data_IF_257162426788
#
_entry.id   IF_257162426788
#
_cell.length_a   1.000
_cell.length_b   1.000
_cell.length_c   1.000
_cell.angle_alpha   90.00
_cell.angle_beta   90.00
_cell.angle_gamma   90.00
#
_symmetry.space_group_name_H-M   'P 1'
#
loop_
_entity.id
_entity.type
_entity.pdbx_description
1 polymer ?
#
# COMPACT_ATOMS: atom_id res chain seq x y z
N UNK A 1 -31.80 -30.51 16.74
CA UNK A 1 -31.36 -29.28 16.60
C UNK A 1 -30.07 -29.01 16.11
N UNK A 2 -29.17 -30.47 16.81
CA UNK A 2 -27.95 -30.48 16.84
C UNK A 2 -27.07 -30.86 15.03
N UNK A 3 -28.50 -30.85 14.67
CA UNK A 3 -27.78 -31.37 12.92
C UNK A 3 -28.22 -30.15 12.24
N UNK A 4 -28.75 -29.37 12.49
CA UNK A 4 -29.49 -28.08 11.72
C UNK A 4 -28.25 -26.87 12.05
N UNK A 5 -27.21 -26.86 13.04
CA UNK A 5 -26.54 -25.99 13.92
C UNK A 5 -25.00 -26.37 12.77
N UNK A 6 -25.42 -27.38 12.29
CA UNK A 6 -23.75 -28.12 11.85
C UNK A 6 -23.59 -27.72 10.24
N UNK A 7 -24.94 -27.83 9.85
CA UNK A 7 -25.59 -27.69 8.60
C UNK A 7 -25.45 -25.98 8.01
N UNK A 8 -25.29 -25.27 8.97
CA UNK A 8 -25.32 -24.04 9.26
C UNK A 8 -23.88 -23.05 9.49
N UNK A 9 -23.08 -24.15 10.08
CA UNK A 9 -21.51 -23.56 10.07
C UNK A 9 -20.81 -24.25 8.79
N UNK A 10 -21.38 -25.26 7.67
CA UNK A 10 -20.95 -25.57 6.47
C UNK A 10 -21.26 -24.35 5.83
N UNK A 11 -22.59 -24.04 5.57
CA UNK A 11 -23.15 -22.78 4.78
C UNK A 11 -22.27 -21.17 4.59
N UNK A 12 -21.06 -21.46 6.46
CA UNK A 12 -20.87 -20.32 6.48
C UNK A 12 -19.05 -20.19 6.40
N UNK A 13 -19.03 -21.03 5.54
CA UNK A 13 -17.34 -21.61 5.08
C UNK A 13 -17.43 -21.07 3.70
N UNK A 14 -18.21 -20.91 2.85
CA UNK A 14 -18.08 -21.31 1.29
C UNK A 14 -17.67 -18.81 1.40
N UNK A 15 -18.00 -18.55 1.92
CA UNK A 15 -17.64 -16.63 2.06
C UNK A 15 -16.03 -16.11 2.33
N UNK A 16 -14.77 -16.96 2.61
CA UNK A 16 -13.95 -16.48 2.82
C UNK A 16 -13.11 -16.24 1.91
N UNK A 17 -13.40 -15.09 0.94
CA UNK A 17 -12.56 -14.30 -0.37
C UNK A 17 -11.44 -14.07 0.90
N UNK A 18 -10.03 -14.13 1.06
CA UNK A 18 -9.18 -13.51 1.00
C UNK A 18 -9.55 -12.13 0.60
N UNK A 19 -8.90 -10.87 1.00
CA UNK A 19 -8.54 -9.33 0.34
C UNK A 19 -7.35 -9.36 0.20
N UNK A 20 -6.73 -9.05 -0.58
CA UNK A 20 -5.39 -8.52 -0.86
C UNK A 20 -4.90 -7.53 0.02
N UNK A 21 -3.65 -7.74 0.46
CA UNK A 21 -3.15 -6.45 1.56
C UNK A 21 -3.57 -5.64 0.76
N UNK A 22 -3.32 -4.46 1.86
CA UNK A 22 -3.51 -2.88 2.12
C UNK A 22 -3.05 -2.18 3.64
N UNK A 23 -2.39 -1.18 2.99
CA UNK A 23 -1.67 -0.17 4.09
C UNK A 23 -3.01 0.80 4.41
N UNK A 24 -3.08 1.33 5.59
CA UNK A 24 -3.93 2.57 5.98
C UNK A 24 -3.16 3.39 5.60
N UNK A 25 -1.96 3.80 5.79
CA UNK A 25 -1.38 4.94 5.06
C UNK A 25 -1.20 4.70 3.42
N UNK A 26 -2.16 5.03 2.28
CA UNK A 26 -2.24 4.97 0.74
C UNK A 26 -1.46 5.50 0.60
N UNK A 27 -1.13 6.68 1.10
CA UNK A 27 0.05 7.63 0.49
C UNK A 27 1.25 6.75 0.51
N UNK A 28 1.65 6.42 1.26
CA UNK A 28 2.84 5.50 1.33
C UNK A 28 2.92 4.90 0.70
N UNK A 29 2.15 3.96 0.08
CA UNK A 29 2.40 2.55 -0.94
C UNK A 29 1.63 3.31 -2.24
N UNK A 30 2.57 4.28 -3.01
CA UNK A 30 1.94 4.11 -3.98
C UNK A 30 2.18 3.35 -5.39
N UNK A 31 2.69 2.20 -5.41
CA UNK A 31 3.18 0.97 -6.04
C UNK A 31 2.32 0.00 -6.26
N UNK A 32 1.63 -0.09 -4.45
CA UNK A 32 0.23 -1.07 -4.05
C UNK A 32 -1.05 -0.47 -4.64
N UNK A 33 -0.60 0.47 -5.26
CA UNK A 33 -2.50 0.83 -4.90
C UNK A 33 -2.45 1.72 -6.70
N UNK A 34 -1.47 1.68 -7.78
CA UNK A 34 -1.35 2.49 -9.03
C UNK A 34 0.22 2.52 -9.76
N UNK A 35 0.30 1.27 -10.58
CA UNK A 35 1.17 1.42 -11.12
C UNK A 35 1.84 2.23 -11.84
N UNK A 36 0.61 3.65 -12.25
CA UNK A 36 1.28 4.62 -13.16
C UNK A 36 1.51 5.76 -12.13
N UNK A 37 2.03 5.49 -10.79
CA UNK A 37 1.83 6.56 -9.92
C UNK A 37 3.71 6.23 -9.80
N UNK A 38 4.34 5.49 -10.20
CA UNK A 38 5.99 5.21 -10.67
C UNK A 38 6.74 6.52 -11.26
N UNK A 39 7.61 6.69 -10.43
CA UNK A 39 8.51 7.80 -10.37
C UNK A 39 7.33 9.44 -10.77
N UNK A 40 6.40 9.49 -10.16
CA UNK A 40 5.79 10.51 -10.23
C UNK A 40 5.60 11.24 -9.08
N UNK A 41 6.46 11.73 -8.55
CA UNK A 41 6.45 12.41 -7.00
C UNK A 41 7.89 13.70 -7.67
N UNK A 42 7.75 14.43 -6.33
CA UNK A 42 8.57 15.88 -6.44
C UNK A 42 10.32 15.23 -5.99
N UNK A 43 11.11 15.14 -6.37
CA UNK A 43 12.55 14.43 -6.83
C UNK A 43 12.97 13.05 -7.89
N UNK A 44 13.92 12.38 -7.59
CA UNK A 44 14.35 11.70 -8.59
C UNK A 44 14.80 10.56 -8.43
N UNK A 45 14.76 9.92 -7.27
CA UNK A 45 14.99 8.55 -6.77
C UNK A 45 13.94 8.49 -5.51
N UNK A 46 13.59 7.11 -5.14
CA UNK A 46 12.80 7.39 -3.84
C UNK A 46 12.66 5.99 -3.20
N UNK A 47 12.79 5.49 -1.61
CA UNK A 47 12.64 4.08 -1.82
C UNK A 47 11.63 4.20 -0.42
N UNK A 48 10.93 3.39 0.18
CA UNK A 48 9.79 3.32 0.83
C UNK A 48 9.54 1.72 1.59
N UNK A 49 9.40 1.99 2.70
CA UNK A 49 9.67 0.89 3.66
C UNK A 49 8.26 1.25 4.22
N UNK A 50 7.55 0.62 4.15
CA UNK A 50 6.46 0.13 5.21
C UNK A 50 6.19 -1.04 6.24
N UNK A 51 5.60 -1.13 7.29
CA UNK A 51 5.70 -2.00 8.39
C UNK A 51 4.16 -2.15 8.81
N UNK A 52 3.50 -2.98 8.79
CA UNK A 52 1.92 -3.07 9.85
C UNK A 52 2.18 -4.26 10.55
N UNK A 53 1.50 -4.18 11.93
CA UNK A 53 1.53 -4.93 12.66
C UNK A 53 -0.17 -5.25 13.24
N UNK A 54 -0.81 -6.48 12.59
CA UNK A 54 -2.03 -6.47 13.39
C UNK A 54 -2.52 -7.06 14.36
N UNK A 55 -3.81 -6.42 15.06
CA UNK A 55 -3.87 -7.22 16.12
C UNK A 55 -2.89 -7.89 17.03
N UNK A 56 -1.95 -6.39 17.75
CA UNK A 56 -1.26 -6.71 18.80
C UNK A 56 -1.49 -7.40 19.72
N UNK A 57 -2.44 -7.54 20.58
CA UNK A 57 -3.10 -8.11 21.30
C UNK A 57 -3.43 -9.68 21.37
N UNK A 58 -3.78 -10.39 20.03
CA UNK A 58 -3.97 -11.70 19.73
C UNK A 58 -2.77 -12.03 19.80
N UNK A 59 -3.72 -13.60 20.24
CA UNK A 59 -2.21 -14.64 20.28
C UNK A 59 -1.67 -14.96 19.09
N UNK A 60 -2.51 -14.60 17.97
CA UNK A 60 -2.30 -14.55 16.42
C UNK A 60 -1.92 -13.11 16.30
N UNK A 61 -0.60 -12.77 15.72
CA UNK A 61 -0.31 -11.82 15.03
C UNK A 61 -0.39 -11.70 13.59
N UNK A 62 -0.90 -10.86 12.69
CA UNK A 62 -0.83 -10.78 11.16
C UNK A 62 0.72 -9.34 10.73
N UNK A 63 1.25 -9.48 10.31
CA UNK A 63 2.26 -8.63 9.81
C UNK A 63 2.33 -8.26 8.45
N UNK A 64 3.07 -7.31 7.93
CA UNK A 64 2.82 -7.23 6.69
C UNK A 64 4.02 -6.09 6.58
N UNK A 65 4.69 -6.46 6.05
CA UNK A 65 5.92 -5.64 5.16
C UNK A 65 6.36 -5.58 3.71
N UNK A 66 5.94 -4.48 3.32
CA UNK A 66 6.62 -3.65 2.35
C UNK A 66 8.07 -2.56 1.53
N UNK A 67 8.55 -2.99 1.25
CA UNK A 67 9.64 -2.35 0.66
C UNK A 67 9.63 -1.84 -1.08
N UNK A 68 9.73 -0.58 -1.65
CA UNK A 68 9.73 0.52 -2.62
C UNK A 68 10.44 0.58 -3.25
N UNK A 69 11.03 0.96 -4.22
CA UNK A 69 12.30 1.44 -4.74
C UNK A 69 11.24 2.28 -6.29
N UNK A 70 11.52 3.44 -6.99
CA UNK A 70 11.44 4.18 -7.62
C UNK A 70 12.26 4.95 -8.23
N UNK A 71 12.45 5.54 -9.41
CA UNK A 71 13.17 6.29 -10.19
C UNK A 71 12.96 6.83 -11.77
N UNK A 72 12.98 7.93 -11.85
CA UNK A 72 12.20 8.82 -13.01
C UNK A 72 13.39 9.13 -13.96
N UNK A 73 13.61 8.83 -14.90
CA UNK A 73 14.66 8.59 -16.27
C UNK A 73 13.92 9.91 -17.12
N UNK A 74 14.67 11.09 -17.59
CA UNK A 74 14.30 11.38 -18.55
C UNK A 74 13.88 12.91 -17.88
N UNK A 75 13.01 12.70 -16.19
CA UNK A 75 12.56 13.94 -16.30
C UNK A 75 13.42 15.62 -15.60
N UNK A 76 12.68 16.57 -16.13
CA UNK A 76 13.67 17.77 -16.09
C UNK A 76 12.85 18.37 -14.53
N UNK A 77 13.88 19.70 -14.15
CA UNK A 77 12.98 20.09 -12.98
C UNK A 77 12.04 21.07 -13.50
N UNK A 78 12.05 21.44 -14.45
CA UNK A 78 10.53 22.09 -14.95
C UNK A 78 9.31 21.11 -14.92
N UNK A 79 9.89 20.15 -15.44
CA UNK A 79 8.73 18.94 -15.40
C UNK A 79 7.99 19.16 -16.60
N UNK A 80 8.43 19.69 -18.03
CA UNK A 80 8.01 19.98 -18.89
C UNK A 80 7.86 19.09 -20.22
N UNK A 81 9.33 18.31 -20.19
CA UNK A 81 9.32 16.96 -20.84
C UNK A 81 8.74 15.42 -20.75
N UNK A 82 8.45 14.64 -21.69
CA UNK A 82 8.17 13.59 -21.01
C UNK A 82 9.18 12.84 -20.59
N UNK A 83 8.52 12.09 -19.40
CA UNK A 83 9.77 11.05 -18.81
C UNK A 83 9.48 9.48 -18.64
N UNK A 84 10.03 8.62 -18.53
CA UNK A 84 9.91 7.19 -17.62
C UNK A 84 9.81 6.89 -16.45
N UNK A 85 8.94 5.90 -15.51
CA UNK A 85 9.30 5.69 -14.09
C UNK A 85 9.61 4.50 -13.96
N UNK A 86 10.59 3.86 -13.42
CA UNK A 86 10.67 2.72 -13.33
C UNK A 86 10.80 2.44 -11.44
N UNK A 87 10.20 1.19 -11.45
CA UNK A 87 9.77 1.10 -10.27
C UNK A 87 10.27 -0.64 -9.65
N UNK A 88 10.41 -0.75 -8.36
CA UNK A 88 10.25 -2.17 -7.90
C UNK A 88 9.88 -2.16 -6.64
N UNK A 89 9.11 -3.61 -6.48
CA UNK A 89 8.28 -3.15 -5.27
C UNK A 89 8.41 -4.96 -4.73
N UNK A 90 8.76 -5.49 -3.44
CA UNK A 90 8.70 -6.20 -2.44
C UNK A 90 7.62 -6.55 -1.46
N UNK A 91 6.81 -6.98 -1.27
CA UNK A 91 6.07 -7.46 -0.16
C UNK A 91 5.85 -8.63 0.14
N UNK A 92 5.92 -8.88 1.99
CA UNK A 92 5.90 -10.69 2.91
C UNK A 92 4.74 -9.39 3.20
N UNK A 93 3.59 -10.51 3.80
CA UNK A 93 2.29 -10.65 4.40
C UNK A 93 2.41 -12.40 5.09
N UNK A 94 2.38 -12.01 6.38
CA UNK A 94 2.57 -13.14 6.95
C UNK A 94 1.50 -13.30 8.62
N UNK A 95 0.41 -14.28 8.20
CA UNK A 95 -0.39 -14.38 9.54
C UNK A 95 -0.70 -15.83 10.04
N UNK A 96 -1.54 -15.86 11.47
CA UNK A 96 -1.46 -17.17 11.92
C UNK A 96 -0.37 -17.64 12.39
N UNK A 97 -0.81 -19.13 13.39
CA UNK A 97 0.07 -20.05 13.67
C UNK A 97 1.27 -20.70 12.19
N UNK A 98 0.13 -20.54 11.54
CA UNK A 98 0.58 -21.57 10.20
C UNK A 98 1.27 -20.64 9.18
N UNK A 99 1.66 -19.70 9.81
CA UNK A 99 2.49 -18.60 8.83
C UNK A 99 1.93 -18.68 7.25
N UNK A 100 0.28 -18.43 7.54
CA UNK A 100 0.03 -18.55 5.79
C UNK A 100 0.16 -17.41 5.53
N UNK A 101 1.20 -17.22 4.49
CA UNK A 101 1.18 -15.80 3.92
C UNK A 101 1.41 -15.36 2.18
N UNK A 102 1.68 -14.47 1.87
CA UNK A 102 1.97 -13.83 0.20
C UNK A 102 3.47 -13.44 0.32
N UNK A 103 4.24 -13.70 -0.75
CA UNK A 103 5.10 -12.52 -0.90
C UNK A 103 5.21 -12.58 -2.40
N UNK A 104 5.43 -11.57 -2.45
CA UNK A 104 5.09 -10.44 -3.83
C UNK A 104 6.17 -10.03 -4.21
N UNK A 105 7.05 -10.32 -5.46
CA UNK A 105 8.28 -8.91 -6.14
C UNK A 105 7.52 -8.64 -7.27
N UNK A 106 7.71 -7.39 -7.43
CA UNK A 106 6.79 -6.74 -9.05
C UNK A 106 8.17 -5.46 -9.39
N UNK A 107 7.87 -5.49 -11.23
CA UNK A 107 8.92 -4.84 -11.65
C UNK A 107 7.67 -3.39 -12.16
N UNK A 108 7.63 -2.25 -12.23
CA UNK A 108 7.03 -1.48 -12.77
C UNK A 108 7.23 -0.54 -13.83
N UNK A 109 6.70 -0.40 -14.83
CA UNK A 109 6.97 0.86 -15.93
C UNK A 109 5.96 1.43 -15.92
N UNK A 110 6.40 3.18 -15.98
CA UNK A 110 5.64 3.65 -16.41
C UNK A 110 6.17 5.37 -17.50
N UNK A 111 5.04 5.49 -17.98
CA UNK A 111 5.81 6.68 -19.15
C UNK A 111 4.60 7.80 -18.55
N UNK A 112 5.51 8.81 -18.26
CA UNK A 112 4.67 10.12 -17.87
C UNK A 112 5.09 11.35 -18.31
N UNK A 113 3.36 11.85 -18.70
CA UNK A 113 3.43 13.21 -20.23
C UNK A 113 2.71 14.37 -19.60
N UNK A 114 3.74 15.20 -18.90
CA UNK A 114 3.63 16.33 -18.73
C UNK A 114 2.91 17.40 -19.60
N UNK A 115 1.70 17.69 -19.47
CA UNK A 115 0.87 18.99 -20.22
C UNK A 115 0.87 20.36 -20.42
N UNK A 116 2.27 21.15 -21.27
CA UNK A 116 2.51 22.30 -21.89
C UNK A 116 2.64 23.28 -20.36
N UNK A 117 3.55 23.04 -19.33
CA UNK A 117 3.93 23.92 -18.04
C UNK A 117 2.59 24.61 -17.40
N UNK A 118 1.81 23.84 -17.88
CA UNK A 118 0.70 24.46 -16.52
C UNK A 118 0.27 23.46 -15.20
N UNK A 119 1.27 22.79 -15.21
CA UNK A 119 1.26 22.49 -14.03
C UNK A 119 0.58 20.49 -13.71
N UNK A 120 0.17 20.68 -15.33
CA UNK A 120 -1.30 19.00 -15.58
C UNK A 120 0.24 18.10 -15.73
N UNK A 121 -0.44 16.74 -15.13
CA UNK A 121 0.55 15.82 -15.77
C UNK A 121 -0.38 14.67 -15.62
N UNK A 122 0.00 13.67 -17.45
CA UNK A 122 -1.07 12.13 -17.42
C UNK A 122 0.40 11.11 -17.16
N UNK A 123 0.19 10.03 -16.34
CA UNK A 123 1.07 9.29 -16.47
C UNK A 123 0.39 7.54 -16.72
N UNK A 124 0.29 6.62 -17.47
CA UNK A 124 0.59 5.42 -17.77
C UNK A 124 1.45 4.37 -17.01
N UNK A 125 0.61 3.37 -16.69
CA UNK A 125 2.16 2.59 -16.02
C UNK A 125 1.42 0.73 -16.07
N UNK A 126 2.31 -0.06 -16.25
CA UNK A 126 2.10 -1.50 -16.14
C UNK A 126 3.43 -2.08 -14.87
N UNK A 127 2.82 -2.90 -14.69
CA UNK A 127 3.68 -3.72 -13.64
C UNK A 127 3.26 -5.58 -13.84
N UNK A 128 4.83 -5.79 -13.70
CA UNK A 128 5.05 -7.35 -13.96
C UNK A 128 5.30 -7.91 -12.41
N UNK A 129 4.19 -8.78 -12.10
CA UNK A 129 4.83 -9.83 -10.49
C UNK A 129 4.96 -11.00 -10.49
N UNK A 130 5.48 -11.35 -9.68
CA UNK A 130 5.91 -12.92 -9.43
C UNK A 130 5.28 -13.01 -7.60
N UNK A 131 4.11 -13.41 -7.76
CA UNK A 131 3.60 -13.96 -6.23
C UNK A 131 3.90 -15.85 -5.80
N UNK A 132 4.13 -15.80 -4.58
CA UNK A 132 4.23 -17.14 -4.07
C UNK A 132 3.43 -16.84 -2.40
N UNK A 133 2.45 -17.91 -2.35
CA UNK A 133 1.82 -18.04 -1.03
C UNK A 133 2.31 -19.44 -0.55
N UNK A 134 2.32 -19.45 0.49
CA UNK A 134 2.60 -20.30 1.65
C UNK A 134 2.16 -20.40 2.87
N UNK A 135 1.76 -22.20 3.16
CA UNK A 135 1.35 -22.09 4.55
C UNK A 135 2.47 -23.31 5.23
N UNK A 136 2.53 -23.19 6.62
CA UNK A 136 3.17 -23.91 7.20
C UNK A 136 2.35 -24.95 8.37
N UNK A 137 2.34 -26.23 8.05
CA UNK A 137 1.20 -27.00 9.34
C UNK A 137 2.30 -27.09 10.20
N UNK A 138 3.14 -27.23 9.75
CA UNK A 138 4.48 -28.63 10.64
C UNK A 138 4.30 -28.08 12.18
N UNK A 139 3.92 -27.11 12.64
CA UNK A 139 3.65 -26.54 14.26
C UNK A 139 2.58 -26.55 14.54
N UNK A 140 1.27 -26.79 13.72
CA UNK A 140 0.04 -26.50 14.22
C UNK A 140 -0.17 -28.26 14.87
N UNK A 141 -0.82 -28.15 16.04
CA UNK A 141 -1.89 -29.21 16.62
C UNK A 141 -3.60 -29.35 16.46
N UNK A 142 -3.97 -30.50 16.04
CA UNK A 142 -5.11 -30.77 15.48
C UNK A 142 -6.08 -31.50 16.45
N UNK A 143 -6.92 -31.41 16.59
CA UNK A 143 -8.02 -32.08 17.45
C UNK A 143 -8.01 -33.50 17.49
N UNK A 144 -7.60 -34.03 15.98
CA UNK A 144 -7.15 -35.76 16.08
C UNK A 144 -6.37 -36.07 16.93
N UNK A 145 -5.30 -35.24 17.36
CA UNK A 145 -3.77 -35.47 17.85
C UNK A 145 -4.22 -34.90 19.40
N UNK A 146 -5.15 -34.77 19.89
CA UNK A 146 -5.77 -34.82 21.38
C UNK A 146 -5.65 -36.67 22.27
N UNK A 147 -4.66 -36.91 23.01
CA UNK A 147 -4.77 -38.10 23.61
C UNK A 147 -5.40 -38.49 24.27
N UNK A 148 -6.48 -37.44 25.07
CA UNK A 148 -7.32 -37.63 26.51
C UNK A 148 -6.88 -36.58 27.13
N UNK A 149 -5.36 -36.30 27.00
CA UNK A 149 -4.45 -35.68 28.40
C UNK A 149 -3.95 -34.37 27.98
N UNK A 150 -3.05 -34.43 26.82
CA UNK A 150 -2.50 -33.39 25.96
C UNK A 150 -2.57 -33.64 24.23
N UNK A 151 -2.12 -32.84 23.51
CA UNK A 151 -1.87 -32.87 22.52
C UNK A 151 -0.84 -33.66 22.07
N UNK A 152 -0.46 -34.73 21.46
CA UNK A 152 0.57 -35.44 21.35
C UNK A 152 0.78 -35.39 19.39
N UNK A 153 1.98 -34.79 19.12
CA UNK A 153 2.48 -34.43 17.43
C UNK A 153 2.24 -36.01 17.20
N UNK A 154 2.99 -36.78 17.43
CA UNK A 154 3.47 -38.25 17.03
C UNK A 154 1.90 -38.84 16.53
N UNK A 155 1.26 -38.31 17.33
CA UNK A 155 -0.54 -38.84 16.73
C UNK A 155 -0.43 -38.40 14.98
N UNK A 156 -0.90 -39.28 14.42
CA UNK A 156 -1.10 -38.96 12.98
C UNK A 156 -2.25 -37.54 12.97
N UNK A 157 -1.86 -36.54 12.37
CA UNK A 157 -3.19 -35.52 12.33
C UNK A 157 -4.26 -35.84 10.93
N UNK A 158 -4.25 -36.84 10.36
CA UNK A 158 -5.04 -36.93 8.92
C UNK A 158 -5.48 -36.01 8.26
N UNK A 159 -4.38 -34.83 8.54
CA UNK A 159 -4.12 -33.65 7.66
C UNK A 159 -3.15 -33.86 6.49
N UNK A 160 -3.01 -33.51 5.06
CA UNK A 160 -1.87 -33.48 4.85
C UNK A 160 -0.73 -32.56 5.18
N UNK A 161 0.31 -33.26 6.01
CA UNK A 161 1.50 -32.55 6.88
C UNK A 161 2.27 -31.88 4.97
N UNK A 162 1.93 -31.21 5.15
CA UNK A 162 3.14 -30.21 4.05
C UNK A 162 3.38 -28.88 4.02
N UNK A 163 3.64 -28.10 3.58
CA UNK A 163 4.11 -26.62 3.28
C UNK A 163 3.12 -26.47 1.91
N UNK A 164 2.11 -25.90 2.06
CA UNK A 164 1.09 -25.80 0.98
C UNK A 164 1.73 -24.59 -0.10
N UNK A 165 2.43 -24.71 -0.54
CA UNK A 165 3.07 -23.42 -1.93
C UNK A 165 2.46 -23.77 -2.93
N UNK A 166 2.14 -22.41 -3.25
CA UNK A 166 2.06 -22.55 -5.22
C UNK A 166 2.49 -20.61 -5.11
N UNK A 167 3.04 -20.72 -6.39
CA UNK A 167 3.35 -19.75 -7.50
C UNK A 167 3.01 -19.10 -8.72
N UNK A 168 2.87 -18.11 -8.83
CA UNK A 168 1.92 -16.81 -9.89
C UNK A 168 2.19 -16.12 -10.72
N UNK A 169 2.69 -15.72 -11.89
CA UNK A 169 2.71 -14.29 -12.02
C UNK A 169 1.50 -13.59 -12.10
N UNK A 170 1.68 -12.21 -12.11
CA UNK A 170 0.39 -11.01 -11.73
C UNK A 170 1.16 -10.54 -12.99
N UNK A 171 0.13 -9.58 -13.74
CA UNK A 171 0.04 -8.69 -14.54
C UNK A 171 -0.91 -7.61 -13.93
N UNK A 172 -0.72 -6.51 -14.05
CA UNK A 172 -0.89 -4.75 -13.73
C UNK A 172 -0.90 -3.75 -14.23
N UNK A 173 -1.88 -2.94 -14.17
CA UNK A 173 -2.20 -1.26 -15.08
C UNK A 173 -2.72 -0.40 -14.47
N UNK A 174 -2.49 0.82 -15.19
CA UNK A 174 -3.04 2.06 -14.32
C UNK A 174 -3.01 3.02 -14.88
N UNK A 175 -3.92 4.15 -14.79
CA UNK A 175 -3.40 5.67 -15.19
C UNK A 175 -3.54 6.55 -13.97
N UNK A 176 -2.76 7.65 -14.06
CA UNK A 176 -2.41 8.46 -13.23
C UNK A 176 -2.54 10.12 -13.33
N UNK A 177 -3.43 11.10 -13.18
CA UNK A 177 -3.29 12.44 -13.53
C UNK A 177 -3.11 13.23 -12.26
N UNK A 178 -2.42 13.84 -12.16
CA UNK A 178 -1.42 15.18 -11.33
C UNK A 178 -1.92 16.60 -12.18
N UNK A 179 -2.26 17.47 -10.65
CA UNK A 179 -1.95 18.43 -11.26
C UNK A 179 -1.18 19.51 -9.82
N UNK A 180 -0.32 20.33 -10.38
CA UNK A 180 0.94 20.53 -9.20
C UNK A 180 0.63 22.45 -9.58
N UNK A 181 -0.30 22.68 -8.75
CA UNK A 181 -0.70 24.60 -9.36
C UNK A 181 0.74 24.88 -9.04
N UNK A 182 1.33 24.40 -7.97
CA UNK A 182 3.10 25.12 -6.74
C UNK A 182 4.33 25.41 -8.60
N UNK A 183 3.70 24.53 -9.26
CA UNK A 183 5.12 24.62 -10.45
C UNK A 183 5.12 25.90 -10.67
N UNK A 184 4.11 26.22 -11.27
CA UNK A 184 3.54 27.57 -11.76
C UNK A 184 3.55 28.88 -11.17
N UNK A 185 3.60 28.82 -9.81
CA UNK A 185 3.92 29.62 -9.12
C UNK A 185 4.84 30.24 -7.96
N UNK A 186 5.13 31.22 -8.09
CA UNK A 186 6.38 31.62 -7.46
C UNK A 186 6.27 32.45 -5.72
N UNK A 187 4.92 32.10 -5.82
CA UNK A 187 3.72 32.56 -4.33
C UNK A 187 4.21 30.91 -3.33
N UNK A 188 4.32 31.19 -2.13
CA UNK A 188 4.90 30.36 -1.10
C UNK A 188 3.46 29.77 -0.39
N UNK A 189 2.44 30.80 -0.26
CA UNK A 189 1.17 29.77 0.46
C UNK A 189 0.02 29.93 -0.71
N UNK A 190 0.12 29.40 -1.89
CA UNK A 190 -0.80 28.51 -2.54
C UNK A 190 -0.56 27.65 -3.44
N UNK A 191 0.03 26.93 -2.72
CA UNK A 191 0.04 25.57 -3.26
C UNK A 191 -1.08 24.70 -3.33
N UNK A 192 -1.98 24.52 -4.61
CA UNK A 192 -2.67 23.29 -4.52
C UNK A 192 -2.34 21.95 -5.58
N UNK A 193 -2.31 20.80 -4.81
CA UNK A 193 -2.02 19.44 -5.55
C UNK A 193 -3.19 18.64 -5.98
N UNK A 194 -3.51 18.23 -6.63
CA UNK A 194 -4.51 17.69 -7.07
C UNK A 194 -4.04 16.09 -7.73
N UNK A 195 -4.77 14.81 -7.17
CA UNK A 195 -4.21 13.66 -7.91
C UNK A 195 -5.61 12.99 -8.11
N UNK A 196 -5.54 12.39 -8.56
CA UNK A 196 -6.87 11.06 -9.63
C UNK A 196 -6.12 9.72 -9.98
N UNK A 197 -6.35 8.50 -9.73
CA UNK A 197 -5.88 7.65 -10.62
C UNK A 197 -6.60 6.38 -10.50
N UNK A 198 -6.53 5.39 -11.16
CA UNK A 198 -7.50 4.23 -11.27
C UNK A 198 -5.94 3.37 -11.70
N UNK A 199 -6.19 2.41 -10.75
CA UNK A 199 -5.18 0.92 -10.73
C UNK A 199 -5.93 -0.45 -10.89
N UNK A 200 -5.05 -1.24 -11.70
CA UNK A 200 -5.96 -2.64 -12.09
C UNK A 200 -5.06 -3.62 -11.47
N UNK A 201 -5.35 -4.90 -10.75
CA UNK A 201 -3.77 -5.95 -10.25
C UNK A 201 -4.78 -6.99 -10.42
N UNK A 202 -3.80 -7.94 -10.73
CA UNK A 202 -4.35 -9.04 -11.10
C UNK A 202 -5.33 -9.56 -12.36
N UNK A 203 -4.95 -8.82 -13.35
CA UNK A 203 -5.66 -8.53 -14.78
C UNK A 203 -5.52 -9.96 -15.33
N UNK A 204 -4.90 -10.65 -15.52
CA UNK A 204 -4.51 -12.22 -15.63
C UNK A 204 -5.12 -13.11 -14.75
N UNK A 205 -5.74 -12.81 -13.84
CA UNK A 205 -6.01 -13.81 -12.96
C UNK A 205 -5.78 -14.93 -12.73
N UNK A 206 -4.53 -14.56 -11.97
CA UNK A 206 -3.47 -16.06 -12.21
C UNK A 206 -4.54 -17.35 -11.00
N UNK A 207 -4.00 -18.58 -11.46
CA UNK A 207 -4.27 -19.84 -11.12
C UNK A 207 -3.83 -20.04 -9.59
N UNK A 208 -4.80 -20.04 -8.45
CA UNK A 208 -3.89 -20.53 -7.24
C UNK A 208 -4.34 -22.13 -7.22
N UNK A 209 -3.18 -22.30 -7.69
CA UNK A 209 -3.25 -24.02 -7.57
C UNK A 209 -2.35 -24.21 -6.21
N UNK A 210 -2.75 -25.49 -5.23
CA UNK A 210 -2.44 -26.07 -4.02
C UNK A 210 -1.94 -27.61 -4.36
N UNK A 211 -0.84 -28.22 -4.74
CA UNK A 211 -0.38 -29.26 -5.06
C UNK A 211 -1.32 -30.16 -5.91
N UNK A 212 -2.38 -30.64 -5.11
CA UNK A 212 -3.46 -31.44 -5.99
C UNK A 212 -5.02 -30.46 -6.36
N UNK A 213 -5.20 -29.54 -5.38
CA UNK A 213 -6.71 -28.93 -5.70
C UNK A 213 -6.44 -27.48 -5.91
N UNK A 214 -7.32 -26.87 -7.50
CA UNK A 214 -7.41 -25.70 -7.88
C UNK A 214 -8.25 -25.10 -7.10
N UNK A 215 -8.00 -23.75 -6.29
CA UNK A 215 -8.40 -23.59 -5.50
C UNK A 215 -9.25 -22.12 -6.02
N UNK A 216 -9.11 -21.81 -7.50
CA UNK A 216 -10.00 -20.88 -7.91
C UNK A 216 -8.82 -19.87 -8.72
N UNK A 217 -9.59 -18.39 -9.01
CA UNK A 217 -8.48 -17.57 -9.32
C UNK A 217 -8.93 -16.49 -8.47
N UNK A 218 -7.30 -16.14 -8.31
CA UNK A 218 -7.14 -14.41 -7.54
C UNK A 218 -8.48 -13.69 -8.28
N UNK A 219 -8.89 -12.87 -7.73
CA UNK A 219 -9.95 -11.81 -7.88
C UNK A 219 -9.36 -10.97 -8.63
N UNK A 220 -9.30 -9.81 -10.06
CA UNK A 220 -9.28 -8.46 -10.00
C UNK A 220 -9.17 -7.53 -9.15
N UNK A 221 -8.45 -6.87 -8.63
CA UNK A 221 -8.61 -5.97 -7.89
C UNK A 221 -8.48 -4.54 -8.65
N UNK A 222 -9.56 -3.71 -8.22
CA UNK A 222 -9.52 -2.28 -8.69
C UNK A 222 -9.68 -1.30 -7.74
N UNK A 223 -8.77 -0.08 -8.08
CA UNK A 223 -8.06 0.72 -7.17
C UNK A 223 -8.28 2.29 -7.24
N UNK A 224 -9.32 2.97 -7.08
CA UNK A 224 -9.70 4.31 -7.47
C UNK A 224 -9.26 5.19 -6.28
N UNK A 225 -8.16 6.18 -6.75
CA UNK A 225 -7.89 6.96 -5.84
C UNK A 225 -7.71 8.04 -5.76
N UNK A 226 -7.57 9.25 -5.01
CA UNK A 226 -7.98 10.79 -5.14
C UNK A 226 -7.62 11.25 -3.93
N UNK A 227 -6.45 12.67 -3.84
CA UNK A 227 -6.23 13.38 -3.32
C UNK A 227 -5.89 14.24 -3.49
N UNK A 228 -6.24 15.63 -2.80
CA UNK A 228 -6.09 17.33 -2.77
C UNK A 228 -4.95 17.62 -1.19
N UNK A 229 -4.12 18.58 -1.78
CA UNK A 229 -3.38 19.13 -0.81
C UNK A 229 -3.20 20.48 -1.23
N UNK A 230 -3.73 21.31 -0.21
CA UNK A 230 -3.69 22.67 -0.59
C UNK A 230 -3.52 23.71 1.03
N UNK A 231 -2.56 24.48 0.55
CA UNK A 231 -2.54 25.59 1.47
C UNK A 231 -3.35 26.07 1.78
N UNK A 232 -3.34 26.74 3.26
CA UNK A 232 -3.92 27.82 3.82
C UNK A 232 -3.75 29.04 3.19
N UNK A 233 -4.28 29.93 2.79
CA UNK A 233 -3.73 31.41 2.45
C UNK A 233 -3.51 31.84 3.85
N UNK A 234 -2.07 32.67 3.84
CA UNK A 234 -1.57 33.60 4.84
C UNK A 234 -1.28 32.50 5.64
N UNK A 235 -1.01 31.63 5.52
CA UNK A 235 -0.68 30.74 6.95
C UNK A 235 0.59 29.20 6.86
N UNK A 236 1.51 28.85 7.56
CA UNK A 236 2.38 28.21 7.42
C UNK A 236 1.20 26.49 7.08
N UNK A 237 -0.05 26.42 7.31
CA UNK A 237 -0.40 25.02 7.78
C UNK A 237 -0.93 24.73 6.36
N UNK A 238 -1.22 23.41 5.64
CA UNK A 238 -2.11 22.77 4.40
C UNK A 238 -3.00 21.62 4.95
N UNK A 239 -3.79 21.73 4.19
CA UNK A 239 -4.83 20.10 4.73
C UNK A 239 -4.77 19.20 3.38
N UNK A 240 -4.13 18.09 3.87
CA UNK A 240 -4.55 17.15 2.68
C UNK A 240 -5.49 15.98 3.42
N UNK A 241 -6.01 16.04 1.52
CA UNK A 241 -7.22 15.17 2.21
C UNK A 241 -7.11 14.16 1.10
N UNK A 242 -7.52 12.98 1.09
CA UNK A 242 -7.32 11.45 0.40
C UNK A 242 -8.60 10.46 0.46
N UNK A 243 -8.67 10.01 -0.65
CA UNK A 243 -10.18 8.87 -0.49
C UNK A 243 -9.74 8.03 -1.31
N UNK A 244 -9.44 6.62 -1.20
CA UNK A 244 -9.14 4.86 -1.92
C UNK A 244 -10.04 4.70 -1.35
N UNK A 245 -10.42 4.11 -2.79
CA UNK A 245 -11.63 2.91 -2.87
C UNK A 245 -11.15 1.30 -3.29
N UNK A 246 -11.02 0.80 -2.75
CA UNK A 246 -10.42 -0.94 -3.20
C UNK A 246 -12.16 -1.85 -3.71
N UNK A 247 -11.61 -2.21 -4.70
CA UNK A 247 -12.74 -3.49 -5.29
C UNK A 247 -12.03 -4.28 -6.07
N UNK A 248 -12.10 -5.23 -5.14
CA UNK A 248 -11.84 -6.71 -5.60
C UNK A 248 -12.78 -8.46 -4.87
N UNK A 249 -13.59 -8.68 -6.15
CA UNK A 249 -14.72 -9.54 -5.90
C UNK A 249 -15.70 -8.90 -5.75
N UNK A 250 -16.07 -9.47 -4.54
CA UNK A 250 -17.39 -9.06 -3.50
C UNK A 250 -17.10 -7.85 -2.73
N UNK A 251 -15.96 -7.84 -2.64
CA UNK A 251 -15.43 -7.20 -1.29
C UNK A 251 -14.85 -6.19 -1.62
N UNK A 252 -15.20 -4.66 -1.53
CA UNK A 252 -15.76 -3.31 -0.90
C UNK A 252 -14.87 -2.60 0.06
N UNK A 253 -13.38 -1.75 -0.27
CA UNK A 253 -13.13 -0.92 1.19
C UNK A 253 -12.86 0.32 0.84
N UNK A 254 -13.46 1.11 1.79
CA UNK A 254 -13.01 2.82 1.15
C UNK A 254 -12.06 3.12 2.78
N UNK A 255 -11.32 3.97 2.42
CA UNK A 255 -10.31 4.35 3.37
C UNK A 255 -10.18 6.23 3.10
N UNK A 256 -10.51 7.21 3.99
CA UNK A 256 -10.68 8.18 3.45
C UNK A 256 -9.80 9.13 4.59
N UNK A 257 -8.94 9.47 3.85
CA UNK A 257 -7.82 10.32 5.08
C UNK A 257 -7.97 11.74 5.05
N UNK A 258 -7.63 12.56 6.07
CA UNK A 258 -7.68 13.79 6.30
C UNK A 258 -6.44 14.37 7.36
N UNK A 259 -5.83 14.96 7.22
CA UNK A 259 -4.00 15.79 7.74
C UNK A 259 -4.00 16.98 7.41
N UNK A 260 -4.00 17.75 8.69
CA UNK A 260 -3.42 19.24 9.11
C UNK A 260 -2.12 18.71 9.16
N UNK A 261 -1.57 19.57 8.08
CA UNK A 261 0.24 19.81 7.74
C UNK A 261 0.38 21.06 8.69
N UNK A 262 1.12 21.44 9.42
CA UNK A 262 2.25 22.67 9.63
C UNK A 262 3.63 22.48 9.03
N UNK A 263 3.97 23.51 7.97
CA UNK A 263 5.43 23.84 7.66
C UNK A 263 5.87 24.47 9.05
N UNK A 264 6.97 24.26 9.08
CA UNK A 264 7.89 24.60 10.04
C UNK A 264 9.67 24.96 9.66
N UNK A 265 9.64 24.61 8.74
CA UNK A 265 10.79 25.34 7.45
C UNK A 265 10.41 25.21 6.29
N UNK A 266 10.82 26.52 5.83
CA UNK A 266 10.72 27.08 4.71
C UNK A 266 12.24 26.80 3.76
N UNK A 267 11.47 26.32 2.55
CA UNK A 267 12.39 25.90 1.18
C UNK A 267 12.50 26.92 0.10
N UNK A 268 13.53 27.22 -0.55
CA UNK A 268 13.96 28.10 -1.51
C UNK A 268 13.07 27.24 -2.79
N UNK A 269 12.59 28.00 -3.47
CA UNK A 269 11.89 27.52 -4.87
C UNK A 269 13.07 28.44 -5.66
N UNK A 270 13.61 28.84 -5.60
CA UNK A 270 14.73 29.14 -6.82
C UNK A 270 16.01 29.21 -6.78
N UNK A 271 16.97 29.12 -5.22
CA UNK A 271 17.86 28.00 -5.47
C UNK A 271 17.85 26.75 -5.14
N UNK A 272 16.97 25.70 -4.54
CA UNK A 272 16.72 24.38 -4.23
C UNK A 272 17.62 24.11 -3.02
N UNK A 273 18.54 25.21 -2.10
CA UNK A 273 19.22 25.06 -1.38
C UNK A 273 18.53 24.42 0.02
N UNK A 274 17.49 25.15 0.31
CA UNK A 274 16.51 24.26 1.81
C UNK A 274 15.40 23.82 0.80
N UNK A 275 14.70 22.95 1.65
CA UNK A 275 13.70 22.53 1.21
C UNK A 275 12.54 22.56 2.62
N UNK A 276 11.47 22.67 2.00
CA UNK A 276 9.99 22.57 2.88
C UNK A 276 10.26 21.51 3.71
N UNK A 277 9.55 21.86 5.41
CA UNK A 277 9.88 20.70 6.23
C UNK A 277 8.64 20.42 7.01
N UNK A 278 7.62 19.68 6.76
CA UNK A 278 7.04 19.46 7.43
C UNK A 278 5.83 18.92 8.70
N UNK A 279 5.34 18.87 9.38
CA UNK A 279 4.72 18.56 10.51
C UNK A 279 2.98 17.69 10.33
N UNK A 280 2.86 16.75 10.46
CA UNK A 280 1.24 16.46 10.15
C UNK A 280 0.87 15.54 11.41
N UNK A 281 -0.70 16.12 11.37
CA UNK A 281 -1.22 14.77 12.65
C UNK A 281 -2.49 15.03 11.70
N UNK A 282 -3.39 13.67 11.99
CA UNK A 282 -4.88 13.94 11.60
C UNK A 282 -5.23 12.40 11.23
N UNK A 283 -5.99 11.87 10.85
CA UNK A 283 -6.89 10.60 10.86
C UNK A 283 -7.15 10.22 9.37
N UNK A 284 -7.05 8.56 9.30
CA UNK A 284 -8.01 7.72 7.90
C UNK A 284 -8.70 6.96 9.06
N UNK A 285 -9.91 6.87 7.93
CA UNK A 285 -11.18 6.53 8.42
C UNK A 285 -11.30 5.26 7.06
N UNK A 286 -11.22 4.13 7.98
CA UNK A 286 -11.70 2.80 6.97
C UNK A 286 -13.48 2.80 7.18
N UNK A 287 -13.93 2.47 6.33
CA UNK A 287 -15.50 2.18 6.25
C UNK A 287 -15.84 0.78 7.16
N UNK A 288 -16.56 1.52 8.18
CA UNK A 288 -17.13 0.24 9.15
C UNK A 288 -15.82 -0.60 9.63
N UNK A 289 -14.58 -0.54 9.81
CA UNK A 289 -13.83 -0.99 10.34
C UNK A 289 -12.76 -0.28 11.12
N UNK A 290 -12.35 0.69 10.84
CA UNK A 290 -11.49 1.61 11.91
C UNK A 290 -11.40 2.90 11.39
N UNK A 291 -10.66 3.57 12.97
CA UNK A 291 -10.14 4.98 12.69
C UNK A 291 -9.08 4.63 12.87
N UNK A 292 -7.82 5.71 12.52
CA UNK A 292 -6.81 5.68 12.45
C UNK A 292 -6.29 6.67 12.41
N UNK A 293 -5.94 7.19 13.66
CA UNK A 293 -4.61 8.50 14.20
C UNK A 293 -3.97 8.03 13.53
N UNK A 294 -2.82 9.15 13.33
CA UNK A 294 -2.35 9.38 12.27
C UNK A 294 -1.19 10.68 12.64
N UNK A 295 0.71 10.43 12.38
CA UNK A 295 0.91 11.41 12.53
C UNK A 295 2.49 11.33 11.30
N UNK A 296 2.59 12.51 10.76
CA UNK A 296 3.56 12.20 9.79
C UNK A 296 4.46 13.65 10.09
N UNK A 297 5.86 13.08 9.46
CA UNK A 297 6.91 14.39 9.43
C UNK A 297 7.47 14.12 8.03
N UNK A 298 8.06 15.17 7.84
CA UNK A 298 8.95 15.35 6.56
C UNK A 298 9.94 16.05 6.31
N UNK A 299 11.12 15.89 5.87
CA UNK A 299 12.31 16.76 6.76
C UNK A 299 13.45 16.06 5.74
N UNK A 300 13.74 16.91 4.94
CA UNK A 300 14.71 17.27 3.87
C UNK A 300 14.54 15.69 3.01
N UNK A 301 13.64 15.16 2.12
CA UNK A 301 13.97 14.08 1.85
C UNK A 301 13.20 12.83 2.68
N UNK A 302 13.12 13.21 4.12
CA UNK A 302 12.94 11.96 4.55
C UNK A 302 11.53 12.30 4.71
N UNK A 303 10.75 11.09 4.97
CA UNK A 303 9.03 11.28 5.24
C UNK A 303 8.98 9.85 6.46
N UNK A 304 8.24 10.14 7.34
CA UNK A 304 8.29 9.23 8.58
C UNK A 304 7.08 9.34 9.06
N UNK A 305 6.11 8.03 8.46
CA UNK A 305 4.78 8.14 9.20
C UNK A 305 4.39 7.10 10.39
N UNK A 306 3.30 6.91 11.28
CA UNK A 306 2.69 6.22 11.81
C UNK A 306 1.56 6.54 12.03
N UNK A 307 1.13 5.20 12.37
CA UNK A 307 -0.22 5.48 12.43
C UNK A 307 -0.89 4.38 13.49
N UNK A 308 -2.48 4.15 14.00
CA UNK A 308 -2.66 3.18 14.69
C UNK A 308 -4.23 2.98 14.54
N UNK A 309 -4.47 2.17 14.48
CA UNK A 309 -5.85 1.29 13.68
C UNK A 309 -6.53 1.25 15.27
N UNK A 310 -7.85 2.12 15.29
CA UNK A 310 -8.43 1.74 16.74
C UNK A 310 -9.61 1.19 15.53
N UNK A 311 -10.28 -0.33 16.14
CA UNK A 311 -11.17 -1.04 15.51
C UNK A 311 -12.13 -0.81 16.20
N UNK A 312 -13.48 -0.23 15.10
CA UNK A 312 -14.51 0.11 15.23
C UNK A 312 -15.64 -1.16 15.09
N UNK A 313 -15.84 -1.93 14.00
CA UNK A 313 -16.31 -2.57 13.77
C UNK A 313 -16.61 -3.92 14.49
N UNK A 314 -17.84 -4.73 14.22
CA UNK A 314 -17.91 -6.38 15.39
C UNK A 314 -16.96 -6.79 15.89
N UNK A 315 -15.75 -7.25 15.40
CA UNK A 315 -14.44 -7.48 15.62
C UNK A 315 -14.15 -7.15 16.73
N UNK A 316 -14.28 -5.48 17.50
CA UNK A 316 -13.66 -5.47 18.31
C UNK A 316 -14.06 -6.00 19.77
N UNK A 317 -15.29 -7.07 19.94
CA UNK A 317 -15.54 -7.62 20.70
C UNK A 317 -14.46 -9.04 20.98
N UNK A 318 -13.99 -9.56 19.59
CA UNK A 318 -12.78 -10.42 19.58
C UNK A 318 -11.57 -10.23 19.70
N UNK A 319 -11.06 -8.93 19.76
CA UNK A 319 -10.04 -9.12 19.60
C UNK A 319 -9.85 -6.94 20.13
N UNK A 320 -9.11 -7.00 21.08
CA UNK A 320 -8.73 -5.77 21.86
C UNK A 320 -7.83 -4.77 21.43
N UNK A 321 -6.72 -5.08 20.49
CA UNK A 321 -5.59 -5.27 20.07
C UNK A 321 -5.98 -4.37 18.85
N UNK A 322 -5.40 -3.24 18.86
CA UNK A 322 -5.47 -2.43 17.30
C UNK A 322 -4.35 -2.86 16.35
N UNK A 323 -4.07 -2.16 14.91
CA UNK A 323 -2.71 -2.27 14.44
C UNK A 323 -2.14 -1.34 14.40
N UNK A 324 -0.62 -1.45 14.38
CA UNK A 324 0.41 -0.40 14.29
C UNK A 324 0.75 -0.25 12.87
N UNK A 325 1.04 0.44 12.06
CA UNK A 325 1.79 0.91 10.86
C UNK A 325 2.60 2.22 11.05
N UNK A 326 3.99 1.57 10.54
CA UNK A 326 4.93 2.46 10.21
C UNK A 326 5.57 2.86 8.85
N UNK A 327 5.95 3.98 8.17
CA UNK A 327 6.04 4.07 7.63
C UNK A 327 7.37 5.03 7.06
N UNK A 328 8.91 4.71 6.24
CA UNK A 328 9.83 5.32 6.07
C UNK A 328 10.08 5.19 4.82
N UNK A 329 10.15 6.43 4.31
CA UNK A 329 10.56 7.33 3.00
C UNK A 329 11.47 7.78 2.73
N UNK A 330 12.48 7.63 1.72
CA UNK A 330 13.61 8.58 1.50
C UNK A 330 13.33 9.17 -0.33
N UNK A 331 13.12 10.39 -0.26
CA UNK A 331 13.23 10.97 -1.62
C UNK A 331 14.35 11.70 -2.00
N UNK A 332 15.53 11.18 -2.93
CA UNK A 332 16.47 12.39 -3.42
C UNK A 332 15.64 13.28 -4.05
N UNK A 333 15.96 14.89 -3.57
CA UNK A 333 15.63 16.11 -3.95
C UNK A 333 16.97 16.76 -4.33
N UNK A 334 17.77 16.23 -4.65
CA UNK A 334 19.00 17.33 -5.08
C UNK A 334 19.46 17.33 -6.43
N UNK A 335 19.86 15.92 -6.92
CA UNK A 335 20.30 15.37 -8.23
C UNK A 335 19.82 13.77 -8.36
N UNK A 336 19.93 13.76 -9.81
CA UNK A 336 19.45 12.25 -10.03
C UNK A 336 20.88 11.50 -9.89
N UNK A 337 20.95 10.58 -9.04
CA UNK A 337 22.33 8.92 -9.64
C UNK A 337 22.53 9.07 -10.72
N UNK A 338 21.45 8.76 -11.40
CA UNK A 338 21.34 8.05 -13.21
C UNK A 338 21.51 9.65 -13.78
N UNK A 339 22.23 10.91 -13.29
CA UNK A 339 21.82 11.56 -14.43
C UNK A 339 23.01 11.76 -15.41
N UNK A 340 22.85 10.97 -17.08
CA UNK A 340 23.59 11.33 -18.22
C UNK A 340 24.03 12.53 -18.28
N UNK A 341 25.34 12.51 -18.23
CA UNK A 341 25.95 13.79 -18.58
C UNK A 341 25.58 14.09 -20.26
N UNK A 342 24.52 14.81 -20.44
CA UNK A 342 24.11 15.33 -21.39
C UNK A 342 25.12 16.21 -21.95
N UNK A 343 26.41 15.73 -22.65
CA UNK A 343 26.92 17.09 -23.82
C UNK A 343 26.04 18.03 -24.08
N UNK A 344 26.55 19.25 -23.68
CA UNK A 344 25.86 20.68 -24.38
C UNK A 344 25.38 20.59 -25.11
#
# INVERSE_FOLDING_TARGET
MKKTLLSLSLFAAFGLNAQDLHFTQTAQTPLLINPAAAGVYDGWERVIVNHRNQWLGAGTQFMTTSIAADANFGKTRTNDKAYVGLGIMFYNDIGGNSKFGSQTGSLTLSGVLPMGGSGHSLSAGIQGGFGARKADFSNLTFTSQWNGTSYDQTIASGEANGMASFRYLDASAGLYYVFDGGQSSFSRNNDFKFQLGVGGFHLNKPELKYTTVTAGNLYRKFVIHTSVISDIASTDWSIDASAVQFIQGPHLETILGLMLRRRFQNGTKITGYSQDAYFGFGTYYRFKDAISPSVIVDFKGFKFAVSYDITVSSMRKAYTGGSLEFSLSYTNLSHALFKTRGRF
#
